data_IF_229814154242
#
_entry.id   IF_229814154242
#
_cell.length_a   1.000
_cell.length_b   1.000
_cell.length_c   1.000
_cell.angle_alpha   90.00
_cell.angle_beta   90.00
_cell.angle_gamma   90.00
#
_symmetry.space_group_name_H-M   'P 1'
#
loop_
_entity.id
_entity.type
_entity.pdbx_description
1 polymer ?
#
# COMPACT_ATOMS: atom_id res chain seq x y z
N UNK A 1 -2.80 -13.93 -24.01
CA UNK A 1 -4.01 -14.95 -22.51
C UNK A 1 -3.88 -16.11 -22.18
N UNK A 2 -4.32 -16.41 -21.33
CA UNK A 2 -4.24 -18.52 -21.42
C UNK A 2 -5.17 -18.97 -22.38
N UNK A 3 -6.18 -18.29 -23.61
CA UNK A 3 -6.63 -19.10 -24.38
C UNK A 3 -5.76 -19.31 -26.12
N UNK A 4 -5.35 -17.53 -25.79
CA UNK A 4 -3.89 -17.53 -26.68
C UNK A 4 -3.09 -18.60 -26.76
N UNK A 5 -2.31 -18.78 -25.32
CA UNK A 5 -1.31 -19.55 -25.51
C UNK A 5 -1.82 -21.18 -25.82
N UNK A 6 -3.29 -21.49 -25.62
CA UNK A 6 -3.62 -23.08 -25.72
C UNK A 6 -3.40 -23.34 -26.98
N UNK A 7 -4.05 -22.15 -28.04
CA UNK A 7 -3.95 -22.40 -29.81
C UNK A 7 -2.55 -22.42 -29.71
N UNK A 8 -1.62 -21.18 -29.03
CA UNK A 8 -0.33 -21.02 -30.06
C UNK A 8 1.08 -22.93 -29.72
N UNK A 9 0.35 -23.26 -28.08
CA UNK A 9 1.17 -24.80 -28.05
C UNK A 9 0.35 -25.92 -28.09
N UNK A 10 1.00 -27.26 -28.58
CA UNK A 10 0.51 -28.46 -28.70
C UNK A 10 0.24 -28.86 -27.26
N UNK A 11 -0.59 -28.40 -26.48
CA UNK A 11 -0.53 -28.64 -25.00
C UNK A 11 -1.97 -28.46 -24.53
N UNK A 12 -3.18 -29.03 -24.40
CA UNK A 12 -4.14 -28.52 -23.92
C UNK A 12 -4.17 -28.31 -22.48
N UNK A 13 -4.25 -27.29 -21.98
CA UNK A 13 -4.36 -26.31 -20.65
C UNK A 13 -5.52 -26.80 -19.90
N UNK A 14 -5.41 -27.53 -18.75
CA UNK A 14 -6.62 -28.09 -18.14
C UNK A 14 -5.79 -27.38 -16.73
N UNK A 15 -4.72 -27.24 -16.28
CA UNK A 15 -4.35 -26.73 -14.77
C UNK A 15 -3.14 -26.17 -14.87
N UNK A 16 -2.75 -25.52 -13.80
CA UNK A 16 -1.40 -24.76 -13.69
C UNK A 16 -0.17 -25.21 -14.23
N UNK A 17 -0.23 -26.34 -14.31
CA UNK A 17 0.87 -27.37 -14.85
C UNK A 17 0.98 -27.69 -16.19
N UNK A 18 -0.30 -27.40 -17.20
CA UNK A 18 0.06 -27.37 -18.22
C UNK A 18 0.10 -26.19 -18.63
N UNK A 19 -0.52 -25.16 -17.75
CA UNK A 19 -0.08 -23.75 -18.28
C UNK A 19 1.13 -23.09 -17.86
N UNK A 20 2.21 -23.91 -17.01
CA UNK A 20 3.41 -23.86 -16.74
C UNK A 20 4.45 -24.42 -17.78
N UNK A 21 3.92 -25.53 -18.36
CA UNK A 21 4.93 -26.42 -19.19
C UNK A 21 4.24 -25.56 -20.54
N UNK A 22 3.18 -25.36 -20.81
CA UNK A 22 2.92 -24.45 -22.08
C UNK A 22 3.84 -23.43 -22.32
N UNK A 23 3.88 -22.45 -20.88
CA UNK A 23 4.83 -21.37 -20.76
C UNK A 23 6.02 -21.59 -21.24
N UNK A 24 7.12 -22.44 -20.67
CA UNK A 24 8.15 -22.96 -21.10
C UNK A 24 8.16 -23.75 -22.43
N UNK A 25 7.49 -24.02 -22.77
CA UNK A 25 7.45 -24.31 -24.60
C UNK A 25 7.69 -23.03 -25.34
N UNK A 26 7.15 -22.03 -25.53
CA UNK A 26 6.41 -20.67 -25.59
C UNK A 26 8.22 -20.16 -25.28
N UNK A 27 8.80 -20.06 -24.24
CA UNK A 27 9.73 -19.32 -23.93
C UNK A 27 11.33 -19.72 -24.92
N UNK A 28 11.39 -21.56 -25.13
CA UNK A 28 12.13 -21.87 -25.91
C UNK A 28 12.07 -22.02 -27.16
N UNK A 29 10.11 -21.80 -27.79
CA UNK A 29 10.25 -21.37 -29.15
C UNK A 29 10.54 -20.24 -29.62
N UNK A 30 10.09 -18.99 -28.19
CA UNK A 30 10.35 -17.81 -28.94
C UNK A 30 11.73 -17.16 -28.70
N UNK A 31 12.53 -17.45 -27.61
CA UNK A 31 13.73 -16.96 -27.04
C UNK A 31 13.74 -15.61 -26.19
N UNK A 32 12.35 -15.65 -25.77
CA UNK A 32 11.46 -14.74 -25.36
C UNK A 32 12.83 -14.41 -23.77
N UNK A 33 13.02 -13.23 -23.29
CA UNK A 33 13.67 -12.77 -21.98
C UNK A 33 12.30 -13.58 -20.67
N UNK A 34 11.39 -13.06 -21.46
CA UNK A 34 10.04 -13.52 -20.30
C UNK A 34 8.78 -13.70 -21.27
N UNK A 35 7.92 -14.13 -20.41
CA UNK A 35 6.39 -14.30 -21.25
C UNK A 35 5.51 -13.94 -20.00
N UNK A 36 4.35 -13.16 -20.35
CA UNK A 36 3.25 -12.81 -19.18
C UNK A 36 2.23 -13.44 -19.59
N UNK A 37 1.74 -14.12 -18.73
CA UNK A 37 -0.05 -14.45 -19.24
C UNK A 37 -0.84 -14.40 -18.63
N UNK A 38 -1.38 -13.28 -18.73
CA UNK A 38 -2.88 -12.78 -18.04
C UNK A 38 -3.60 -14.22 -18.09
N UNK A 39 -4.42 -14.36 -16.82
CA UNK A 39 -5.60 -15.65 -16.23
C UNK A 39 -6.59 -14.63 -16.10
N UNK A 40 -7.41 -13.86 -16.44
CA UNK A 40 -8.52 -13.05 -16.22
C UNK A 40 -8.63 -12.99 -14.49
N UNK A 41 -9.89 -13.67 -14.19
CA UNK A 41 -10.02 -13.13 -12.71
C UNK A 41 -9.46 -14.24 -11.77
N UNK A 42 -7.64 -15.00 -12.45
CA UNK A 42 -6.72 -15.37 -11.48
C UNK A 42 -5.91 -14.85 -11.61
N UNK A 43 -5.78 -13.32 -11.87
CA UNK A 43 -4.41 -12.56 -12.23
C UNK A 43 -3.59 -12.29 -13.60
N UNK A 44 -2.58 -12.82 -13.12
CA UNK A 44 -1.44 -13.12 -14.24
C UNK A 44 -0.29 -13.90 -13.73
N UNK A 45 0.67 -14.44 -14.85
CA UNK A 45 1.78 -15.11 -14.66
C UNK A 45 2.60 -14.84 -15.15
N UNK A 46 3.84 -14.19 -14.87
CA UNK A 46 4.95 -14.08 -15.16
C UNK A 46 6.05 -15.45 -15.19
N UNK A 47 6.46 -15.74 -16.48
CA UNK A 47 7.15 -16.30 -16.57
C UNK A 47 8.95 -15.90 -16.72
N UNK A 48 9.66 -15.87 -16.13
CA UNK A 48 11.21 -15.18 -16.68
C UNK A 48 12.23 -16.43 -17.45
N UNK A 49 12.54 -16.47 -18.07
CA UNK A 49 13.30 -17.22 -18.62
C UNK A 49 14.27 -17.94 -17.72
N UNK A 50 14.40 -19.34 -17.42
CA UNK A 50 15.49 -20.51 -16.33
C UNK A 50 15.15 -19.68 -14.95
N UNK A 51 14.06 -19.08 -14.70
CA UNK A 51 13.68 -18.83 -13.33
C UNK A 51 12.19 -19.29 -12.55
N UNK A 52 11.65 -18.99 -11.98
CA UNK A 52 11.02 -19.71 -11.46
C UNK A 52 9.34 -18.38 -11.51
N UNK A 53 8.24 -18.96 -12.10
CA UNK A 53 7.19 -18.23 -12.43
C UNK A 53 6.47 -17.66 -11.61
N UNK A 54 6.45 -16.41 -11.27
CA UNK A 54 5.65 -15.24 -10.70
C UNK A 54 3.94 -15.12 -10.41
N UNK A 55 3.44 -15.99 -9.69
CA UNK A 55 2.19 -15.69 -9.87
C UNK A 55 1.80 -14.13 -9.49
N UNK A 56 0.69 -13.28 -9.95
CA UNK A 56 0.32 -12.58 -9.27
C UNK A 56 -1.16 -11.95 -9.62
N UNK A 57 -1.95 -12.03 -8.28
CA UNK A 57 -3.15 -12.31 -8.41
C UNK A 57 -4.05 -10.94 -9.03
N UNK A 58 -4.85 -11.33 -9.50
CA UNK A 58 -6.37 -9.94 -9.58
C UNK A 58 -6.27 -9.08 -8.48
N UNK A 59 -6.44 -7.74 -8.56
CA UNK A 59 -6.57 -6.68 -7.33
C UNK A 59 -8.50 -6.72 -7.34
N UNK A 60 -8.89 -6.71 -8.59
CA UNK A 60 -9.83 -6.28 -8.93
C UNK A 60 -11.34 -6.65 -8.16
N UNK A 61 -11.65 -5.55 -7.52
CA UNK A 61 -12.78 -5.45 -6.56
C UNK A 61 -14.24 -6.14 -7.21
N UNK A 62 -14.61 -5.11 -8.33
CA UNK A 62 -15.85 -5.40 -8.68
C UNK A 62 -15.62 -5.51 -9.91
N UNK A 63 -15.91 -6.39 -11.06
CA UNK A 63 -15.65 -6.49 -12.54
C UNK A 63 -17.18 -6.50 -13.11
N UNK A 64 -16.57 -5.45 -13.74
CA UNK A 64 -18.14 -4.44 -14.71
C UNK A 64 -18.13 -5.06 -16.44
N UNK A 65 -16.53 -5.19 -16.45
CA UNK A 65 -16.72 -5.17 -18.09
C UNK A 65 -14.96 -5.50 -18.28
N UNK A 66 -14.34 -6.26 -19.19
CA UNK A 66 -13.10 -6.84 -19.28
C UNK A 66 -13.07 -6.12 -20.50
N UNK A 67 -13.37 -5.58 -21.67
CA UNK A 67 -13.11 -4.99 -22.56
C UNK A 67 -11.97 -3.88 -22.22
N UNK A 68 -10.62 -4.23 -23.11
CA UNK A 68 -9.43 -3.14 -23.12
C UNK A 68 -8.63 -3.64 -21.97
N UNK A 69 -9.21 -4.26 -20.84
CA UNK A 69 -8.07 -4.94 -20.48
C UNK A 69 -6.44 -5.40 -20.44
N UNK A 70 -6.56 -6.45 -22.19
CA UNK A 70 -5.38 -6.63 -22.55
C UNK A 70 -4.63 -5.58 -23.09
N UNK A 71 -5.00 -4.51 -24.06
CA UNK A 71 -4.41 -3.14 -24.53
C UNK A 71 -4.28 -2.65 -23.12
N UNK A 72 -4.59 -2.32 -22.03
CA UNK A 72 -4.19 -1.82 -20.73
C UNK A 72 -2.96 -2.88 -20.19
N UNK A 73 -2.82 -3.91 -20.47
CA UNK A 73 -1.64 -4.66 -19.78
C UNK A 73 -0.57 -4.54 -20.86
N UNK A 74 -0.77 -4.59 -22.27
CA UNK A 74 0.23 -4.30 -23.20
C UNK A 74 0.97 -3.00 -22.78
N UNK A 75 0.39 -1.74 -22.44
CA UNK A 75 0.43 -0.92 -22.65
C UNK A 75 1.29 -0.03 -21.91
N UNK A 76 0.62 -0.55 -20.46
CA UNK A 76 1.24 -0.07 -19.24
C UNK A 76 2.90 -1.00 -18.66
N UNK A 77 2.99 -2.47 -19.45
CA UNK A 77 3.46 -3.29 -19.62
C UNK A 77 4.98 -2.65 -20.31
N UNK A 78 5.03 -1.78 -21.54
CA UNK A 78 5.76 -1.37 -22.36
C UNK A 78 6.08 -0.19 -21.99
N UNK A 79 5.41 0.63 -21.01
CA UNK A 79 5.69 1.88 -20.72
C UNK A 79 7.20 1.50 -19.40
N UNK A 80 6.40 0.87 -18.78
CA UNK A 80 7.38 0.51 -17.77
C UNK A 80 8.72 0.04 -17.82
N UNK A 81 8.62 -1.48 -19.13
CA UNK A 81 9.80 -1.51 -19.38
C UNK A 81 10.91 -0.61 -20.12
N UNK A 82 10.22 0.18 -21.00
CA UNK A 82 10.73 1.95 -21.40
C UNK A 82 11.59 2.53 -20.70
N UNK A 83 10.89 2.54 -19.39
CA UNK A 83 11.62 3.45 -18.80
C UNK A 83 12.40 2.37 -17.54
N UNK A 84 12.73 1.63 -18.05
CA UNK A 84 14.08 0.76 -17.33
C UNK A 84 13.29 0.03 -16.03
N UNK A 85 12.11 -0.96 -15.64
CA UNK A 85 11.64 -1.17 -14.98
C UNK A 85 11.70 -2.57 -14.98
N UNK A 86 11.66 -3.69 -14.09
CA UNK A 86 12.41 -5.19 -14.27
C UNK A 86 11.04 -5.52 -14.62
N UNK A 87 10.62 -6.71 -15.43
CA UNK A 87 9.57 -7.29 -15.86
C UNK A 87 8.51 -7.54 -14.36
N UNK A 88 8.70 -7.53 -13.31
CA UNK A 88 7.83 -8.49 -12.10
C UNK A 88 7.37 -7.41 -11.92
N UNK A 89 8.17 -6.03 -11.72
CA UNK A 89 7.24 -4.67 -11.45
C UNK A 89 6.71 -4.15 -12.01
N UNK A 90 6.62 -4.06 -13.66
CA UNK A 90 6.04 -3.88 -14.84
C UNK A 90 5.08 -4.75 -15.06
N UNK A 91 4.90 -5.95 -14.59
CA UNK A 91 3.66 -6.78 -14.50
C UNK A 91 3.00 -6.29 -13.30
N UNK A 92 3.07 -5.83 -12.44
CA UNK A 92 2.91 -5.84 -11.20
C UNK A 92 1.86 -4.30 -11.27
N UNK A 93 2.49 -3.57 -12.08
CA UNK A 93 1.61 -2.21 -12.13
C UNK A 93 0.69 -2.80 -13.38
N UNK A 94 0.88 -2.80 -14.51
CA UNK A 94 0.15 -4.09 -15.86
C UNK A 94 -1.49 -4.39 -14.70
N UNK A 95 -0.94 -5.20 -13.99
CA UNK A 95 -2.10 -6.11 -13.46
C UNK A 95 -3.11 -4.77 -12.88
N UNK A 96 -2.08 -4.15 -12.17
CA UNK A 96 -3.00 -2.69 -11.07
C UNK A 96 -4.27 -2.04 -12.27
N UNK A 97 -3.40 -1.63 -13.37
CA UNK A 97 -3.79 -0.75 -14.18
C UNK A 97 -4.93 -1.85 -15.19
N UNK A 98 -4.51 -3.04 -14.84
CA UNK A 98 -6.00 -3.51 -15.74
C UNK A 98 -7.06 -4.06 -14.91
N UNK A 99 -6.64 -3.59 -13.59
CA UNK A 99 -7.56 -3.88 -12.36
C UNK A 99 -8.75 -2.52 -12.66
N UNK A 100 -8.38 -1.77 -12.43
CA UNK A 100 -9.03 -0.18 -12.48
C UNK A 100 -9.84 -0.54 -13.66
N UNK A 101 -9.31 -0.61 -15.40
CA UNK A 101 -10.05 -1.03 -16.03
C UNK A 101 -11.43 -1.78 -16.13
N UNK A 102 -10.81 -3.05 -15.54
CA UNK A 102 -11.99 -4.01 -15.47
C UNK A 102 -13.30 -3.59 -14.44
N UNK A 103 -12.64 -2.18 -13.42
CA UNK A 103 -13.91 -1.65 -12.96
C UNK A 103 -15.27 -0.84 -13.25
N UNK A 104 -14.53 -0.80 -14.95
CA UNK A 104 -15.18 0.47 -15.21
C UNK A 104 -16.15 0.27 -16.29
N UNK A 105 -17.02 0.79 -16.95
CA UNK A 105 -17.80 0.32 -18.48
C UNK A 105 -17.62 0.53 -19.69
N UNK A 106 -17.51 0.15 -20.45
CA UNK A 106 -17.14 -0.12 -22.14
C UNK A 106 -15.24 0.20 -22.21
N UNK A 107 -14.57 0.54 -22.97
CA UNK A 107 -13.39 0.62 -23.66
C UNK A 107 -12.70 1.89 -22.56
N UNK A 108 -12.66 1.30 -21.74
CA UNK A 108 -12.53 2.69 -20.69
C UNK A 108 -10.48 2.98 -20.67
N UNK A 109 -10.51 3.96 -21.11
CA UNK A 109 -9.04 3.75 -20.28
C UNK A 109 -8.29 4.38 -19.30
N UNK A 110 -7.06 3.83 -18.30
CA UNK A 110 -6.92 4.44 -16.74
C UNK A 110 -5.73 5.70 -16.85
N UNK A 111 -5.44 6.18 -16.03
CA UNK A 111 -5.02 7.34 -16.38
C UNK A 111 -3.91 7.32 -14.98
N UNK A 112 -3.10 7.95 -14.89
CA UNK A 112 -1.78 8.14 -13.94
C UNK A 112 -2.58 8.70 -12.41
N UNK A 113 -3.64 9.78 -12.88
CA UNK A 113 -3.80 9.78 -11.35
C UNK A 113 -5.02 8.49 -10.41
N UNK A 114 -5.80 7.60 -11.66
CA UNK A 114 -6.47 6.45 -10.95
C UNK A 114 -5.17 5.58 -10.94
N UNK A 115 -4.25 5.00 -11.41
CA UNK A 115 -3.19 4.29 -11.02
C UNK A 115 -3.02 4.59 -9.21
N UNK A 116 -2.46 6.00 -9.25
CA UNK A 116 -2.03 7.33 -7.90
C UNK A 116 -2.77 6.83 -7.07
N UNK A 117 -3.79 7.15 -7.23
CA UNK A 117 -5.43 6.61 -6.57
C UNK A 117 -5.63 5.00 -6.14
N UNK A 118 -5.32 4.33 -6.75
CA UNK A 118 -5.86 2.76 -6.65
C UNK A 118 -4.45 2.29 -5.37
N UNK A 119 -3.29 2.99 -6.09
CA UNK A 119 -1.85 2.22 -5.40
C UNK A 119 -2.21 2.74 -4.01
N UNK A 120 -2.51 4.47 -3.51
CA UNK A 120 -2.66 4.37 -2.70
C UNK A 120 -3.82 4.16 -2.12
N UNK A 121 -5.05 3.68 -2.53
CA UNK A 121 -6.32 2.74 -1.76
C UNK A 121 -5.50 1.65 -1.49
N UNK A 122 -4.65 0.98 -2.30
CA UNK A 122 -4.30 -0.57 -1.62
C UNK A 122 -3.00 -0.44 -0.56
N UNK A 123 -2.14 0.51 -0.69
CA UNK A 123 -0.49 1.01 0.05
C UNK A 123 -1.99 1.25 1.56
N UNK A 124 -2.86 2.06 1.71
CA UNK A 124 -4.45 2.57 2.86
C UNK A 124 -5.05 1.30 2.97
N UNK A 125 -5.08 -0.03 2.31
CA UNK A 125 -5.42 -1.14 2.87
C UNK A 125 -4.84 -2.23 3.33
N UNK A 126 -3.60 -2.18 3.27
CA UNK A 126 -2.33 -2.70 3.30
C UNK A 126 -1.44 -1.89 4.63
N UNK A 127 -2.07 -0.98 4.78
CA UNK A 127 -1.69 0.19 6.06
C UNK A 127 -3.11 0.75 6.46
N UNK A 128 -3.57 0.33 8.17
CA UNK A 128 -3.85 1.07 8.55
C UNK A 128 -2.39 0.14 9.92
N UNK A 129 -1.48 0.46 9.19
CA UNK A 129 -0.35 -0.10 9.93
C UNK A 129 0.33 0.06 10.75
N UNK A 130 0.98 -0.40 11.92
CA UNK A 130 2.24 0.20 12.44
C UNK A 130 3.63 0.50 11.45
N UNK A 131 3.92 1.32 11.26
CA UNK A 131 4.83 1.75 10.68
C UNK A 131 6.56 1.57 11.52
N UNK A 132 7.55 0.94 10.91
CA UNK A 132 9.00 1.58 11.51
C UNK A 132 9.06 3.06 10.78
N UNK A 133 10.11 3.38 11.24
CA UNK A 133 10.20 4.95 11.33
C UNK A 133 10.90 5.31 9.70
N UNK A 134 11.69 4.74 9.11
CA UNK A 134 12.46 4.34 8.06
C UNK A 134 11.13 4.48 6.69
N UNK A 135 10.06 3.34 7.12
CA UNK A 135 9.12 2.86 6.30
C UNK A 135 8.46 3.89 6.30
N UNK A 136 7.94 4.59 7.62
CA UNK A 136 6.98 6.31 7.83
C UNK A 136 7.38 7.70 7.03
N UNK A 137 8.66 7.07 7.33
CA UNK A 137 9.72 8.95 6.04
C UNK A 137 9.29 8.77 5.33
N UNK A 138 9.69 7.37 4.77
CA UNK A 138 9.57 7.14 2.88
C UNK A 138 7.71 6.93 2.49
N UNK A 139 6.61 7.11 3.24
CA UNK A 139 5.27 7.11 3.27
C UNK A 139 5.05 8.45 3.06
N UNK A 140 5.63 9.43 3.92
CA UNK A 140 5.47 10.72 4.11
C UNK A 140 6.61 11.45 3.29
N UNK A 141 7.39 11.47 2.58
CA UNK A 141 7.88 11.80 1.56
C UNK A 141 7.28 11.56 0.53
N UNK A 142 6.85 10.64 -0.10
CA UNK A 142 5.96 10.50 -1.14
C UNK A 142 4.51 10.75 -1.04
N UNK A 143 4.40 10.91 -0.20
CA UNK A 143 2.93 11.16 -0.13
C UNK A 143 3.07 13.18 0.00
N UNK A 144 4.10 13.60 0.06
CA UNK A 144 4.53 15.21 0.08
C UNK A 144 4.65 15.36 -1.89
N UNK A 145 5.51 14.43 -2.27
CA UNK A 145 5.22 14.85 -3.64
C UNK A 145 4.73 14.98 -4.75
N UNK A 146 3.35 14.39 -3.56
CA UNK A 146 2.08 14.06 -4.70
C UNK A 146 1.27 15.35 -4.18
N UNK A 147 1.79 16.18 -3.30
CA UNK A 147 0.99 17.15 -2.81
C UNK A 147 0.34 17.28 -1.72
N UNK A 148 0.15 15.76 -0.55
CA UNK A 148 -0.82 16.01 0.32
C UNK A 148 -0.06 16.77 1.26
N UNK A 149 -0.69 16.87 2.32
CA UNK A 149 -0.49 18.00 3.68
C UNK A 149 -0.96 16.57 4.55
N UNK A 150 0.28 16.47 5.56
CA UNK A 150 0.71 15.57 6.47
C UNK A 150 0.65 16.06 7.99
N UNK A 151 -0.64 15.54 8.61
CA UNK A 151 -0.66 16.25 9.98
C UNK A 151 0.33 14.97 10.96
N UNK A 152 0.83 15.53 12.20
CA UNK A 152 1.50 14.54 13.02
C UNK A 152 0.39 14.79 14.20
N UNK A 153 0.32 13.61 15.52
CA UNK A 153 -0.25 13.54 16.86
C UNK A 153 0.52 12.91 17.65
N UNK A 154 0.97 12.63 19.07
CA UNK A 154 1.29 11.84 19.75
C UNK A 154 0.55 11.69 20.62
N UNK A 155 0.41 10.45 21.54
CA UNK A 155 0.55 10.17 22.76
C UNK A 155 0.22 9.08 22.87
N UNK A 156 0.04 8.78 24.51
CA UNK A 156 0.14 7.45 25.29
C UNK A 156 -1.04 6.65 24.94
N UNK A 157 -2.51 6.63 24.36
CA UNK A 157 -3.54 6.64 24.18
C UNK A 157 -3.78 5.35 25.32
N UNK A 158 -3.20 4.81 26.80
CA UNK A 158 -3.76 4.34 27.27
C UNK A 158 -4.90 3.46 27.53
N UNK A 159 -6.17 4.62 28.15
CA UNK A 159 -7.14 4.32 28.38
C UNK A 159 -8.18 5.07 27.19
N UNK A 160 -8.34 4.50 25.52
CA UNK A 160 -9.07 5.46 24.87
C UNK A 160 -10.51 5.43 25.04
N UNK A 161 -11.08 6.73 24.77
CA UNK A 161 -12.29 7.49 25.49
C UNK A 161 -12.64 8.45 23.78
N UNK A 162 -14.45 8.45 24.21
CA UNK A 162 -14.66 9.56 23.17
C UNK A 162 -14.03 10.66 23.11
N UNK A 163 -13.45 11.47 23.59
CA UNK A 163 -12.53 12.39 23.63
C UNK A 163 -11.49 12.32 22.31
N UNK A 164 -10.42 11.17 22.67
CA UNK A 164 -9.47 10.66 22.16
C UNK A 164 -9.92 10.80 20.52
N UNK A 165 -11.34 9.94 20.31
CA UNK A 165 -11.79 9.38 18.69
C UNK A 165 -11.70 11.23 18.53
N UNK A 166 -12.59 12.13 19.02
CA UNK A 166 -13.04 13.41 18.41
C UNK A 166 -11.89 14.18 18.11
N UNK A 167 -10.51 13.72 19.13
CA UNK A 167 -9.52 14.74 18.65
C UNK A 167 -8.93 14.27 17.47
N UNK A 168 -8.79 12.93 17.64
CA UNK A 168 -8.40 12.42 16.16
C UNK A 168 -8.59 12.41 15.13
N UNK A 169 -9.96 12.47 15.10
CA UNK A 169 -11.05 13.12 14.25
C UNK A 169 -10.61 14.70 13.12
N UNK A 170 -10.97 15.55 14.44
CA UNK A 170 -10.43 16.89 14.17
C UNK A 170 -9.08 17.18 13.59
N UNK A 171 -7.98 16.28 14.56
CA UNK A 171 -6.99 16.37 13.96
C UNK A 171 -6.42 16.03 12.10
N UNK A 172 -7.04 14.90 11.60
CA UNK A 172 -7.35 14.33 10.53
C UNK A 172 -8.02 15.63 9.23
N UNK A 173 -9.04 16.06 10.02
CA UNK A 173 -9.29 17.37 9.17
C UNK A 173 -8.64 18.36 8.55
N UNK A 174 -7.88 18.38 9.75
CA UNK A 174 -6.53 19.12 8.96
C UNK A 174 -5.26 19.46 7.89
N UNK A 175 -5.22 18.12 7.39
CA UNK A 175 -5.02 17.35 6.10
C UNK A 175 -5.27 16.94 5.85
N UNK A 176 -4.48 16.18 4.98
CA UNK A 176 -4.87 14.83 4.38
C UNK A 176 -4.41 13.21 4.27
N UNK A 177 -3.35 13.46 5.67
CA UNK A 177 -2.75 12.20 6.13
C UNK A 177 -3.10 12.32 7.40
N UNK A 178 -3.25 11.24 8.33
CA UNK A 178 -2.95 11.30 9.76
C UNK A 178 -2.10 10.86 10.27
N UNK A 179 -0.60 10.71 10.97
CA UNK A 179 0.12 9.98 11.83
C UNK A 179 -0.32 9.82 12.95
N UNK A 180 0.06 9.33 13.84
CA UNK A 180 0.15 8.93 15.09
C UNK A 180 1.05 8.28 15.93
N UNK A 181 2.43 9.05 16.41
CA UNK A 181 3.32 8.08 17.29
C UNK A 181 2.83 8.30 18.86
N UNK A 182 2.80 7.05 18.70
CA UNK A 182 2.38 5.65 19.99
C UNK A 182 3.47 5.41 20.75
N UNK A 183 3.15 6.21 22.01
CA UNK A 183 4.58 6.08 22.69
C UNK A 183 4.69 4.32 23.24
N UNK A 184 5.57 3.53 23.32
CA UNK A 184 5.67 2.33 23.60
C UNK A 184 5.50 1.87 25.25
N UNK A 185 5.48 0.86 25.55
CA UNK A 185 4.99 0.39 26.98
C UNK A 185 6.40 1.46 28.07
N UNK A 186 7.33 0.66 27.61
CA UNK A 186 8.18 1.49 28.51
C UNK A 186 8.54 2.93 28.44
N UNK A 187 8.24 4.02 27.52
CA UNK A 187 7.92 5.41 27.06
C UNK A 187 6.64 5.84 28.24
N UNK A 188 5.41 5.01 28.28
CA UNK A 188 4.75 4.91 29.00
C UNK A 188 4.64 5.22 30.71
N UNK A 189 5.67 4.09 30.59
CA UNK A 189 5.76 3.86 32.24
C UNK A 189 7.15 4.75 32.64
N UNK A 190 7.89 5.05 32.37
CA UNK A 190 8.93 6.36 32.09
C UNK A 190 7.93 7.52 32.46
N UNK A 191 6.94 7.85 32.02
CA UNK A 191 6.10 9.07 31.78
C UNK A 191 5.30 9.56 32.80
N UNK A 192 4.26 7.83 33.21
CA UNK A 192 3.09 7.73 34.08
C UNK A 192 3.53 6.85 35.04
N UNK A 193 4.70 6.46 35.29
CA UNK A 193 4.29 5.42 36.31
C UNK A 193 4.52 3.64 36.13
N UNK A 194 5.13 2.53 36.68
CA UNK A 194 5.30 1.43 36.62
C UNK A 194 3.65 0.98 36.24
N UNK A 195 2.61 0.93 36.89
CA UNK A 195 1.73 0.76 37.14
C UNK A 195 0.84 0.58 35.55
N UNK A 196 1.47 1.89 34.54
CA UNK A 196 1.11 2.21 33.33
C UNK A 196 1.87 2.08 31.99
N UNK A 197 1.15 1.54 30.94
CA UNK A 197 0.00 1.21 30.31
C UNK A 197 -0.46 0.19 31.19
N UNK A 198 -2.24 0.46 31.13
CA UNK A 198 -3.03 -0.57 31.32
C UNK A 198 -3.21 -1.46 30.12
N UNK A 199 -2.76 -0.99 29.19
CA UNK A 199 -3.22 -1.20 27.67
C UNK A 199 -1.64 -1.37 27.09
N UNK A 200 -1.01 -2.74 26.42
CA UNK A 200 -0.32 -2.47 25.75
C UNK A 200 0.17 -2.36 24.86
N UNK A 201 1.08 -1.38 24.37
CA UNK A 201 1.45 -0.98 22.74
C UNK A 201 0.72 -1.52 21.55
N UNK A 202 0.94 -2.51 21.56
CA UNK A 202 0.04 -3.70 20.58
C UNK A 202 -1.25 -3.51 20.79
N UNK A 203 -1.87 -3.64 22.07
CA UNK A 203 -3.54 -3.32 21.98
C UNK A 203 -4.25 -2.10 21.58
N UNK A 204 -2.77 -0.99 22.13
CA UNK A 204 -3.38 0.46 21.72
C UNK A 204 -2.89 0.67 20.45
N UNK A 205 -2.36 0.43 19.87
CA UNK A 205 -1.99 0.42 18.21
C UNK A 205 -3.19 -0.36 17.63
N UNK A 206 -3.39 -1.17 17.78
CA UNK A 206 -4.61 -1.66 17.46
C UNK A 206 -5.87 -1.46 17.71
N UNK A 207 -6.24 -0.82 18.56
CA UNK A 207 -7.90 0.11 18.93
C UNK A 207 -7.45 1.28 18.07
N UNK A 208 -6.23 2.01 17.79
CA UNK A 208 -6.19 3.30 17.06
C UNK A 208 -6.10 3.22 15.90
N UNK A 209 -5.68 1.80 14.93
CA UNK A 209 -5.48 1.52 13.82
C UNK A 209 -6.84 1.17 13.20
N UNK A 210 -8.05 0.82 14.46
CA UNK A 210 -9.12 1.22 14.11
C UNK A 210 -9.60 1.94 13.53
N UNK A 211 -9.36 3.29 13.73
CA UNK A 211 -10.06 4.56 13.47
C UNK A 211 -10.28 5.14 12.32
N UNK A 212 -11.00 5.49 11.64
CA UNK A 212 -11.25 5.30 10.35
C UNK A 212 -10.49 6.81 9.96
N UNK A 213 -9.99 7.88 10.79
CA UNK A 213 -9.34 9.13 11.21
C UNK A 213 -8.02 8.82 10.91
N UNK A 214 -7.24 7.83 11.25
CA UNK A 214 -5.73 7.56 11.31
C UNK A 214 -5.08 6.65 10.19
N UNK A 215 -4.34 7.17 9.39
CA UNK A 215 -3.67 6.67 8.03
C UNK A 215 -2.44 5.88 8.59
N UNK A 216 -1.54 6.09 9.51
CA UNK A 216 -0.49 5.75 10.53
C UNK A 216 -0.16 5.44 11.71
N UNK A 217 0.36 4.58 12.24
CA UNK A 217 1.17 4.79 13.35
C UNK A 217 2.51 4.52 13.39
N UNK A 218 2.79 5.09 14.50
CA UNK A 218 4.83 4.97 14.67
C UNK A 218 4.80 4.48 16.20
N UNK A 219 5.75 3.43 16.84
CA UNK A 219 5.86 3.25 17.61
C UNK A 219 7.33 3.91 18.09
N UNK A 220 7.42 4.42 19.19
CA UNK A 220 8.53 5.11 19.83
C UNK A 220 8.69 5.19 21.26
N UNK A 221 9.90 5.11 21.69
CA UNK A 221 10.46 4.79 22.93
C UNK A 221 10.80 6.01 23.56
N UNK A 222 11.07 7.11 23.63
CA UNK A 222 11.72 8.39 23.81
C UNK A 222 10.65 9.14 24.77
N UNK A 223 10.64 9.96 25.31
CA UNK A 223 9.44 10.34 26.09
C UNK A 223 9.00 11.82 25.74
N UNK A 224 9.47 12.42 24.75
CA UNK A 224 8.73 13.32 23.30
C UNK A 224 8.88 12.71 22.24
N UNK A 225 7.99 13.33 21.69
CA UNK A 225 8.08 12.31 19.71
C UNK A 225 9.03 13.69 18.68
N UNK A 226 10.01 14.64 19.17
CA UNK A 226 10.62 14.99 18.65
C UNK A 226 11.72 14.63 17.99
N UNK A 227 12.32 13.45 18.02
CA UNK A 227 13.13 13.08 17.00
C UNK A 227 12.40 12.34 16.10
N UNK A 228 10.93 11.67 15.67
CA UNK A 228 9.96 11.55 14.80
C UNK A 228 10.00 12.30 14.04
N UNK A 229 9.52 13.49 14.89
CA UNK A 229 8.96 14.90 13.99
C UNK A 229 10.30 15.09 13.34
N UNK A 230 11.17 15.34 13.79
CA UNK A 230 12.36 15.42 13.10
C UNK A 230 13.16 15.22 11.62
N UNK A 231 12.67 13.87 12.03
CA UNK A 231 12.91 12.77 10.75
C UNK A 231 11.73 12.86 10.03
N UNK A 232 10.26 12.64 9.72
CA UNK A 232 8.96 12.45 9.53
C UNK A 232 9.05 13.93 8.61
N UNK A 233 9.33 15.35 9.29
CA UNK A 233 8.68 16.58 9.39
C UNK A 233 7.39 16.39 8.77
N UNK A 234 6.58 16.31 9.53
CA UNK A 234 5.14 17.01 9.25
C UNK A 234 4.60 18.79 9.13
N UNK A 235 3.78 18.29 7.93
CA UNK A 235 3.26 19.68 7.65
C UNK A 235 2.25 20.71 9.22
N UNK A 236 1.82 19.43 9.61
CA UNK A 236 1.09 20.06 10.90
C UNK A 236 0.96 19.12 11.65
N UNK A 237 1.49 19.60 13.24
CA UNK A 237 1.45 19.46 14.36
C UNK A 237 0.27 19.73 15.13
N UNK A 238 -0.26 18.75 15.99
CA UNK A 238 -1.55 18.81 16.66
C UNK A 238 -1.67 17.95 17.86
N UNK A 239 -1.58 18.67 18.73
CA UNK A 239 -1.55 18.37 20.15
C UNK A 239 -2.99 17.97 20.93
N UNK A 240 -3.11 18.17 21.60
CA UNK A 240 -4.37 17.70 22.12
C UNK A 240 -4.37 18.71 23.74
N UNK A 241 -5.09 18.77 24.22
CA UNK A 241 -5.32 20.12 24.80
C UNK A 241 -4.80 20.09 26.73
N UNK A 242 -4.27 19.00 26.69
CA UNK A 242 -3.57 18.63 27.81
C UNK A 242 -2.05 19.14 27.85
N UNK A 243 -1.73 20.00 26.69
CA UNK A 243 0.13 20.74 26.77
C UNK A 243 -0.26 22.26 26.78
N UNK A 244 0.49 22.86 27.37
CA UNK A 244 0.87 24.55 27.11
C UNK A 244 1.32 24.84 26.27
N UNK A 245 1.51 25.35 25.34
CA UNK A 245 2.29 25.95 23.80
C UNK A 245 3.75 25.44 23.90
N UNK A 246 4.14 26.38 25.63
CA UNK A 246 5.59 25.68 25.73
C UNK A 246 6.47 24.36 26.07
N UNK A 247 5.73 23.79 25.96
CA UNK A 247 5.60 22.22 26.49
C UNK A 247 5.40 21.29 25.19
N UNK A 248 5.61 21.98 23.99
CA UNK A 248 5.58 21.64 22.52
C UNK A 248 6.69 21.06 22.03
N UNK A 249 7.41 20.06 21.99
CA UNK A 249 8.41 19.43 20.98
C UNK A 249 8.09 19.31 19.47
N UNK A 250 8.85 20.39 18.97
CA UNK A 250 8.88 20.60 17.51
C UNK A 250 8.78 21.75 17.36
#
# INVERSE_FOLDING_TARGET
>A
NQLEVEKAVPIKIQDKIDLDRAAEYLLNLTHAESILITRGKDGMTLYPNKENPIDIPTQAKEVFDVTGAGDTVVSVLAMALSIGFNYQDSAWLSNMAASIVVGKIGTAVVTLSEIDEYLHEEMLRTSKAVLNLEELTKTVSLAKSVGKTVVFTNGCFDLIHGGHIEFLQKAREKGDLLIVGLNSDESVKSIKGNDRPIKTQKERANIISALKSVDYITIFNETTPEEIIRQVRPDILVKGDDYNKDEVAG
#
